data_IF_863265739077
#
_entry.id   IF_863265739077
#
_cell.length_a   1.000
_cell.length_b   1.000
_cell.length_c   1.000
_cell.angle_alpha   90.00
_cell.angle_beta   90.00
_cell.angle_gamma   90.00
#
_symmetry.space_group_name_H-M   'P 1'
#
loop_
_entity.id
_entity.type
_entity.pdbx_description
1 polymer ?
#
# COMPACT_ATOMS: atom_id res chain seq x y z
N UNK A 1 -13.20 26.44 3.81
CA UNK A 1 -14.43 26.83 2.66
C UNK A 1 -15.05 27.95 2.60
N UNK A 2 -15.70 28.32 4.01
CA UNK A 2 -16.50 29.70 4.16
C UNK A 2 -15.57 31.05 4.01
N UNK A 3 -13.92 31.09 4.26
CA UNK A 3 -13.59 32.32 4.44
C UNK A 3 -12.75 32.70 2.65
N UNK A 4 -13.23 31.15 1.52
CA UNK A 4 -12.76 31.38 0.44
C UNK A 4 -14.01 31.85 -0.39
N UNK A 5 -15.38 31.75 0.08
CA UNK A 5 -16.90 32.14 -0.34
C UNK A 5 -16.64 33.52 0.12
N UNK A 6 -16.41 34.13 0.84
CA UNK A 6 -16.28 35.50 1.07
C UNK A 6 -15.82 36.42 0.49
N UNK A 7 -14.11 35.85 0.13
CA UNK A 7 -13.31 36.43 -1.49
C UNK A 7 -13.71 36.30 -2.44
N UNK A 8 -14.59 35.22 -2.90
CA UNK A 8 -14.77 35.46 -4.36
C UNK A 8 -16.12 36.23 -4.70
N UNK A 9 -17.01 36.12 -2.99
CA UNK A 9 -18.22 36.79 -3.18
C UNK A 9 -18.05 38.64 -3.24
N UNK A 10 -16.50 38.67 -2.52
CA UNK A 10 -16.09 40.38 -2.57
C UNK A 10 -15.43 40.49 -3.77
N UNK A 11 -14.82 39.73 -4.31
CA UNK A 11 -13.95 40.07 -5.74
C UNK A 11 -14.97 40.09 -7.08
N UNK A 12 -16.49 39.51 -6.79
CA UNK A 12 -17.39 39.42 -7.92
C UNK A 12 -18.66 40.55 -7.10
N UNK A 13 -18.49 41.46 -6.18
CA UNK A 13 -19.20 42.44 -5.81
C UNK A 13 -17.77 44.14 -6.44
N UNK A 14 -17.02 43.57 -6.22
CA UNK A 14 -15.76 44.99 -6.55
C UNK A 14 -15.85 44.57 -8.27
N UNK A 15 -16.04 43.74 -8.97
CA UNK A 15 -16.38 43.70 -10.49
C UNK A 15 -17.49 44.51 -10.84
N UNK A 16 -18.80 43.95 -10.05
CA UNK A 16 -19.85 44.85 -10.29
C UNK A 16 -19.66 45.98 -10.24
N UNK A 17 -18.84 46.77 -9.03
CA UNK A 17 -18.07 48.32 -8.65
C UNK A 17 -17.67 48.93 -9.53
N UNK A 18 -17.26 48.34 -10.50
CA UNK A 18 -15.92 48.46 -11.14
C UNK A 18 -16.41 49.09 -12.17
N UNK A 19 -17.84 48.66 -12.97
CA UNK A 19 -18.52 49.20 -14.16
C UNK A 19 -19.49 50.16 -13.91
N UNK A 20 -20.06 50.41 -12.64
CA UNK A 20 -21.12 51.44 -12.70
C UNK A 20 -20.96 52.59 -11.69
N UNK A 21 -19.69 52.74 -11.29
CA UNK A 21 -19.30 54.16 -10.70
C UNK A 21 -20.09 55.32 -9.64
N UNK A 22 -21.15 55.06 -9.34
CA UNK A 22 -21.95 55.56 -8.35
C UNK A 22 -22.77 54.46 -7.19
N UNK A 23 -22.83 55.05 -6.07
CA UNK A 23 -23.91 54.24 -5.20
C UNK A 23 -25.15 54.69 -5.15
N UNK A 24 -25.48 53.76 -5.80
CA UNK A 24 -27.10 54.10 -5.94
C UNK A 24 -27.50 53.64 -4.79
N UNK A 25 -28.28 54.57 -3.94
CA UNK A 25 -29.29 53.57 -2.54
C UNK A 25 -30.56 52.40 -2.88
N UNK A 26 -30.79 51.84 -4.26
CA UNK A 26 -32.02 51.33 -4.34
C UNK A 26 -31.54 49.70 -4.46
N UNK A 27 -31.41 48.81 -3.76
CA UNK A 27 -31.55 47.24 -3.78
C UNK A 27 -33.04 46.65 -4.08
N UNK A 28 -33.30 46.64 -5.54
CA UNK A 28 -34.29 46.27 -5.88
C UNK A 28 -34.60 44.74 -5.56
N UNK A 29 -35.95 44.38 -5.15
CA UNK A 29 -36.40 43.06 -5.19
C UNK A 29 -35.54 41.84 -6.41
N UNK A 30 -35.84 42.30 -7.47
CA UNK A 30 -35.04 42.01 -8.50
C UNK A 30 -33.76 41.64 -8.35
N UNK A 31 -32.75 42.32 -7.64
CA UNK A 31 -31.45 42.04 -7.49
C UNK A 31 -30.75 40.83 -6.43
N UNK A 32 -31.89 40.99 -5.53
CA UNK A 32 -32.06 39.81 -4.47
C UNK A 32 -32.53 38.26 -5.30
N UNK A 33 -33.40 38.40 -6.19
CA UNK A 33 -33.56 37.28 -6.85
C UNK A 33 -32.55 36.64 -7.63
N UNK A 34 -32.29 37.10 -8.73
CA UNK A 34 -30.78 37.05 -9.32
C UNK A 34 -29.70 36.70 -8.81
N UNK A 35 -29.53 37.28 -7.65
CA UNK A 35 -28.25 36.61 -6.33
C UNK A 35 -28.55 35.65 -5.99
N UNK A 36 -29.63 35.00 -5.68
CA UNK A 36 -30.46 33.81 -4.75
C UNK A 36 -30.54 32.99 -5.97
N UNK A 37 -30.59 32.94 -7.48
CA UNK A 37 -30.49 32.23 -8.32
C UNK A 37 -29.31 31.98 -8.79
N UNK A 38 -28.33 32.70 -9.00
CA UNK A 38 -26.95 32.95 -8.94
C UNK A 38 -26.41 31.39 -7.85
N UNK A 39 -26.61 31.82 -6.24
CA UNK A 39 -25.82 31.20 -5.55
C UNK A 39 -26.95 29.58 -5.46
N UNK A 40 -27.85 29.50 -6.20
CA UNK A 40 -28.75 27.78 -6.01
C UNK A 40 -28.16 27.58 -7.32
N UNK A 41 -27.96 28.07 -8.47
CA UNK A 41 -26.75 27.25 -9.73
C UNK A 41 -25.66 27.04 -9.23
N UNK A 42 -25.05 27.75 -8.45
CA UNK A 42 -23.69 27.62 -7.92
C UNK A 42 -23.64 26.31 -6.67
N UNK A 43 -24.90 26.56 -5.76
CA UNK A 43 -25.17 25.05 -5.03
C UNK A 43 -25.11 24.44 -5.89
N UNK A 44 -26.01 23.81 -6.61
CA UNK A 44 -26.59 22.57 -7.76
C UNK A 44 -25.17 22.55 -8.57
N UNK A 45 -24.30 23.60 -9.14
CA UNK A 45 -22.86 23.06 -9.70
C UNK A 45 -21.68 22.54 -8.70
N UNK A 46 -22.10 23.21 -7.71
CA UNK A 46 -21.27 22.87 -6.68
C UNK A 46 -21.51 21.62 -5.83
N UNK A 47 -23.09 21.07 -5.78
CA UNK A 47 -23.44 19.97 -5.73
C UNK A 47 -23.07 18.75 -6.51
N UNK A 48 -23.17 19.06 -8.02
CA UNK A 48 -22.80 17.97 -8.91
C UNK A 48 -21.00 17.72 -9.14
N UNK A 49 -20.37 18.78 -9.28
CA UNK A 49 -19.28 18.60 -8.64
C UNK A 49 -18.45 17.90 -7.58
N UNK A 50 -19.07 18.07 -6.54
CA UNK A 50 -18.57 17.33 -5.27
C UNK A 50 -19.39 15.77 -5.36
N UNK A 51 -20.23 15.61 -6.21
CA UNK A 51 -20.55 13.99 -6.37
C UNK A 51 -19.86 13.34 -7.55
N UNK A 52 -19.33 13.98 -8.66
CA UNK A 52 -18.85 13.62 -9.95
C UNK A 52 -17.38 13.43 -9.44
N UNK A 53 -17.10 14.03 -8.26
CA UNK A 53 -15.03 13.86 -8.09
C UNK A 53 -15.09 12.44 -7.03
N UNK A 54 -16.02 11.95 -6.97
CA UNK A 54 -15.80 10.44 -6.28
C UNK A 54 -16.09 9.31 -7.38
N UNK A 55 -14.91 8.55 -7.70
CA UNK A 55 -14.76 7.45 -8.99
C UNK A 55 -13.68 6.61 -8.55
N UNK A 56 -13.61 5.70 -9.28
CA UNK A 56 -12.97 4.32 -8.94
C UNK A 56 -11.52 5.44 -10.18
N UNK A 57 -10.08 4.98 -9.46
CA UNK A 57 -9.10 5.95 -10.09
C UNK A 57 -8.04 4.48 -10.06
N UNK A 58 -7.25 4.51 -11.28
CA UNK A 58 -6.19 4.06 -10.89
C UNK A 58 -4.72 4.41 -9.96
N UNK A 59 -4.81 3.30 -9.24
CA UNK A 59 -3.54 3.00 -8.35
C UNK A 59 -1.98 4.44 -8.30
N UNK A 60 -2.23 4.62 -7.14
CA UNK A 60 -0.83 5.64 -7.42
C UNK A 60 0.46 5.24 -6.44
N UNK A 61 -0.01 4.62 -5.47
CA UNK A 61 0.64 3.85 -4.48
C UNK A 61 0.21 2.30 -4.69
N UNK A 62 1.51 1.24 -4.94
CA UNK A 62 1.32 0.18 -4.96
C UNK A 62 2.37 -1.03 -4.27
N UNK A 63 1.73 -1.68 -3.37
CA UNK A 63 2.87 -2.58 -2.45
C UNK A 63 2.86 -4.03 -3.27
N UNK A 64 4.13 -4.14 -3.82
CA UNK A 64 4.26 -4.67 -4.85
C UNK A 64 4.44 -6.08 -4.03
N UNK A 65 5.09 -6.07 -2.86
CA UNK A 65 6.15 -7.26 -2.02
C UNK A 65 6.27 -6.80 -0.52
N UNK A 66 7.07 -7.88 -0.56
CA UNK A 66 7.27 -9.28 -0.63
C UNK A 66 5.80 -10.25 -0.01
N UNK A 67 5.77 -11.38 -0.57
CA UNK A 67 4.82 -12.20 -0.38
C UNK A 67 5.36 -13.17 1.39
N UNK A 68 4.35 -12.93 2.12
CA UNK A 68 4.60 -13.17 3.56
C UNK A 68 5.26 -12.06 4.27
N UNK A 69 6.35 -11.17 3.70
CA UNK A 69 6.45 -9.43 4.35
C UNK A 69 5.98 -8.45 5.23
N UNK A 70 4.72 -8.61 5.39
CA UNK A 70 3.80 -7.98 5.59
C UNK A 70 2.69 -6.89 5.24
N UNK A 71 2.64 -7.45 4.30
CA UNK A 71 1.93 -6.36 3.19
C UNK A 71 0.39 -6.19 3.55
N UNK A 72 -0.47 -6.98 3.89
CA UNK A 72 -1.66 -7.02 4.83
C UNK A 72 -1.84 -6.01 5.88
N UNK A 73 -0.46 -6.10 7.00
CA UNK A 73 -0.73 -5.37 7.66
C UNK A 73 -0.34 -3.69 6.78
N UNK A 74 0.79 -4.00 6.37
CA UNK A 74 1.05 -2.34 5.74
C UNK A 74 -0.30 -1.74 5.31
N UNK A 75 -1.01 -2.51 4.31
CA UNK A 75 -2.27 -2.14 3.28
C UNK A 75 -3.53 -1.30 4.59
N UNK A 76 -3.68 -2.20 5.70
CA UNK A 76 -4.55 -1.81 6.93
C UNK A 76 -3.88 -0.96 7.48
N UNK A 77 -2.84 -0.72 8.26
CA UNK A 77 -2.85 0.13 8.51
C UNK A 77 -2.90 1.54 8.24
N UNK A 78 -1.78 1.76 6.43
CA UNK A 78 -2.17 2.56 5.53
C UNK A 78 -3.86 3.30 5.20
N UNK A 79 -4.55 2.22 5.46
CA UNK A 79 -5.61 2.62 4.89
C UNK A 79 -6.76 3.55 6.09
N UNK A 80 -5.87 4.00 7.40
CA UNK A 80 -6.38 3.86 8.60
C UNK A 80 -6.02 5.71 7.90
N UNK A 81 -5.33 6.31 7.08
CA UNK A 81 -5.10 7.74 6.54
C UNK A 81 -6.45 7.92 5.90
N UNK A 82 -6.88 9.52 6.25
CA UNK A 82 -8.04 9.66 5.57
C UNK A 82 -7.59 10.24 4.05
N UNK A 83 -6.44 10.31 3.54
CA UNK A 83 -6.05 10.32 2.12
C UNK A 83 -6.17 9.33 1.04
N UNK A 84 -6.20 7.94 1.81
CA UNK A 84 -5.82 6.90 1.13
C UNK A 84 -7.45 6.18 1.10
N UNK A 85 -7.75 5.48 0.06
CA UNK A 85 -8.47 4.89 -0.50
C UNK A 85 -7.85 3.10 -1.38
N UNK A 86 -8.18 2.22 -0.36
CA UNK A 86 -7.28 1.33 -0.52
C UNK A 86 -8.14 -0.04 -0.98
N UNK A 87 -7.86 -0.83 -2.73
CA UNK A 87 -8.14 -1.70 -2.73
C UNK A 87 -8.23 -3.30 -1.20
N UNK A 88 -9.18 -3.33 -1.03
CA UNK A 88 -9.19 -4.94 0.04
C UNK A 88 -8.27 -5.98 -0.39
N UNK A 89 -8.64 -6.48 -1.64
CA UNK A 89 -8.29 -7.66 -2.42
C UNK A 89 -7.20 -7.37 -3.42
N UNK A 90 -6.28 -8.66 -3.00
CA UNK A 90 -5.00 -8.77 -4.07
C UNK A 90 -5.80 -8.94 -5.77
N UNK A 91 -5.73 -7.96 -6.52
CA UNK A 91 -5.95 -7.76 -7.68
C UNK A 91 -5.64 -8.93 -9.16
N UNK A 92 -4.11 -8.74 -8.39
CA UNK A 92 -3.42 -10.03 -9.59
C UNK A 92 -3.90 -9.47 -10.68
N UNK A 93 -3.71 -8.44 -11.45
CA UNK A 93 -3.37 -7.48 -12.66
C UNK A 93 -2.40 -7.65 -13.25
N UNK A 94 -0.86 -7.63 -12.82
CA UNK A 94 0.24 -7.62 -13.62
C UNK A 94 0.80 -8.74 -13.96
N UNK A 95 0.68 -9.81 -12.94
CA UNK A 95 1.68 -10.98 -12.75
C UNK A 95 0.33 -12.17 -13.25
N UNK A 96 -0.70 -11.88 -13.64
CA UNK A 96 -1.83 -13.09 -14.44
C UNK A 96 -2.34 -12.41 -15.36
N UNK A 97 -1.96 -13.93 -16.62
CA UNK A 97 -2.12 -13.02 -17.96
C UNK A 97 -3.59 -12.94 -18.15
N UNK A 98 -4.69 -14.03 -17.37
CA UNK A 98 -6.08 -13.14 -18.09
C UNK A 98 -6.61 -12.26 -17.31
N UNK A 99 -5.78 -11.96 -16.03
CA UNK A 99 -6.59 -10.41 -15.84
C UNK A 99 -5.80 -9.25 -16.72
N UNK A 100 -4.58 -9.45 -17.04
CA UNK A 100 -3.86 -8.23 -17.74
C UNK A 100 -4.35 -8.31 -19.23
N UNK A 101 -5.16 -9.19 -19.82
CA UNK A 101 -5.36 -9.52 -21.02
C UNK A 101 -6.99 -8.35 -20.81
N UNK A 102 -7.52 -8.33 -19.75
CA UNK A 102 -8.52 -7.61 -19.66
C UNK A 102 -8.73 -5.86 -20.26
N UNK A 103 -7.32 -5.27 -19.96
CA UNK A 103 -7.51 -4.10 -20.10
C UNK A 103 -7.24 -3.06 -18.63
N UNK A 104 -6.79 -1.87 -18.86
CA UNK A 104 -6.68 -0.96 -17.75
C UNK A 104 -8.11 -0.69 -17.14
N UNK A 105 -8.90 -0.74 -17.91
CA UNK A 105 -10.71 -0.03 -17.37
C UNK A 105 -11.23 -1.36 -16.43
N UNK A 106 -10.72 -2.72 -17.21
CA UNK A 106 -11.37 -3.55 -16.16
C UNK A 106 -10.13 -3.58 -14.30
N UNK A 107 -8.96 -3.16 -14.79
CA UNK A 107 -8.01 -2.81 -13.77
C UNK A 107 -8.63 -2.09 -12.72
N UNK A 108 -9.09 -0.85 -13.30
CA UNK A 108 -9.57 0.34 -12.37
C UNK A 108 -11.13 0.29 -11.75
N UNK A 109 -11.74 -0.52 -12.98
CA UNK A 109 -13.14 -1.21 -12.15
C UNK A 109 -12.79 -1.74 -10.75
N UNK A 110 -11.92 -2.61 -10.59
CA UNK A 110 -11.44 -3.10 -9.12
C UNK A 110 -10.58 -2.28 -7.88
N UNK A 111 -10.49 -1.18 -8.57
CA UNK A 111 -10.54 -0.01 -7.35
C UNK A 111 -11.33 0.67 -6.35
N UNK A 112 -11.64 1.05 -5.23
CA UNK A 112 -12.32 1.27 -5.02
C UNK A 112 -13.05 2.73 -5.37
N UNK A 113 -13.91 3.69 -5.12
CA UNK A 113 -14.23 5.08 -5.46
C UNK A 113 -13.74 5.57 -4.17
N UNK A 114 -12.24 6.59 -4.64
CA UNK A 114 -11.67 7.66 -4.11
C UNK A 114 -12.35 8.79 -4.48
N UNK A 115 -11.73 10.40 -3.55
CA UNK A 115 -12.28 11.74 -4.04
C UNK A 115 -10.45 11.87 -5.00
N UNK A 116 -10.83 13.34 -5.76
CA UNK A 116 -9.19 13.48 -6.40
C UNK A 116 -8.11 13.68 -5.22
N UNK A 117 -8.57 14.04 -4.11
CA UNK A 117 -7.52 14.49 -2.85
C UNK A 117 -7.04 13.18 -2.47
N UNK A 118 -7.23 11.79 -2.88
CA UNK A 118 -6.90 10.71 -1.97
C UNK A 118 -5.95 10.25 -3.03
N UNK A 119 -5.22 9.31 -2.23
CA UNK A 119 -4.36 8.42 -3.26
C UNK A 119 -5.51 6.78 -3.16
N UNK A 120 -4.87 6.37 -4.14
CA UNK A 120 -5.68 5.12 -4.22
C UNK A 120 -4.34 3.85 -4.20
N UNK A 121 -4.46 3.13 -3.45
CA UNK A 121 -3.55 1.99 -3.01
C UNK A 121 -3.98 0.69 -3.51
N UNK A 122 -3.24 -0.21 -4.19
CA UNK A 122 -3.23 -1.77 -4.46
C UNK A 122 -2.13 -2.25 -3.83
N UNK A 123 -2.23 -3.93 -3.28
CA UNK A 123 -1.46 -4.66 -2.82
C UNK A 123 -1.65 -6.19 -3.59
N UNK A 124 -0.35 -6.21 -4.07
CA UNK A 124 -0.15 -7.57 -4.69
C UNK A 124 1.02 -8.06 -4.32
N UNK A 125 1.71 -9.05 -3.59
CA UNK A 125 2.85 -9.62 -3.00
C UNK A 125 3.25 -10.49 -4.48
N UNK A 126 2.40 -10.84 -5.29
CA UNK A 126 3.13 -11.68 -6.46
C UNK A 126 3.94 -11.31 -7.39
N UNK A 127 3.45 -9.57 -7.10
CA UNK A 127 4.02 -8.67 -7.96
C UNK A 127 5.58 -8.78 -8.03
N UNK A 128 6.10 -8.37 -7.10
CA UNK A 128 7.73 -8.47 -6.96
C UNK A 128 9.15 -9.30 -7.41
N UNK A 129 8.13 -10.64 -7.43
CA UNK A 129 8.67 -11.76 -8.04
C UNK A 129 8.56 -12.07 -9.77
N UNK A 130 7.09 -11.45 -9.59
CA UNK A 130 7.02 -11.33 -11.35
C UNK A 130 7.76 -10.76 -12.20
N UNK A 131 8.32 -11.56 -13.69
CA UNK A 131 8.92 -10.75 -14.58
C UNK A 131 8.71 -9.79 -15.23
N UNK A 132 7.22 -9.87 -15.97
CA UNK A 132 6.62 -9.06 -16.06
C UNK A 132 5.82 -8.06 -15.63
N UNK A 133 5.76 -8.22 -14.28
CA UNK A 133 5.01 -6.71 -13.77
C UNK A 133 5.59 -5.59 -13.52
N UNK A 134 7.08 -5.63 -13.78
CA UNK A 134 7.72 -4.03 -13.60
C UNK A 134 7.50 -3.38 -15.02
N UNK A 135 7.46 -3.76 -16.05
CA UNK A 135 7.35 -3.05 -17.21
C UNK A 135 5.97 -2.96 -17.27
N UNK A 136 4.90 -3.45 -17.19
CA UNK A 136 3.43 -3.36 -17.24
C UNK A 136 2.96 -2.36 -16.51
N UNK A 137 3.35 -1.98 -14.94
CA UNK A 137 3.86 -1.43 -14.17
C UNK A 137 3.68 0.35 -14.49
N UNK A 138 5.36 0.27 -15.20
CA UNK A 138 5.98 1.10 -15.83
C UNK A 138 5.06 1.66 -17.16
N UNK A 139 4.62 0.99 -18.15
CA UNK A 139 3.75 0.88 -18.89
C UNK A 139 2.15 1.82 -18.97
N UNK A 140 1.77 1.30 -17.41
CA UNK A 140 0.77 2.31 -16.96
C UNK A 140 0.87 2.96 -16.25
N UNK A 141 1.76 3.42 -15.42
CA UNK A 141 2.06 5.49 -15.02
C UNK A 141 3.55 4.92 -14.52
N UNK A 142 4.50 5.70 -14.97
CA UNK A 142 5.68 5.96 -14.70
C UNK A 142 6.19 6.61 -13.60
N UNK A 143 5.44 7.47 -13.51
CA UNK A 143 5.44 7.99 -11.64
C UNK A 143 4.67 7.31 -10.57
N UNK A 144 3.85 5.94 -10.82
CA UNK A 144 3.27 5.47 -9.44
C UNK A 144 4.38 5.48 -8.51
N UNK A 145 3.81 5.34 -7.06
CA UNK A 145 5.33 5.31 -5.95
C UNK A 145 4.93 3.43 -5.52
N UNK A 146 6.18 2.98 -5.64
CA UNK A 146 6.14 1.91 -5.11
C UNK A 146 6.46 1.14 -3.34
N UNK A 147 5.81 0.56 -3.00
CA UNK A 147 6.27 -0.11 -1.55
C UNK A 147 6.47 -1.29 -1.48
N UNK A 148 7.51 -1.33 -1.02
CA UNK A 148 8.21 -2.80 -1.02
C UNK A 148 8.63 -3.05 0.78
N UNK A 149 7.34 -4.13 1.17
CA UNK A 149 7.41 -4.83 2.40
C UNK A 149 8.61 -5.69 2.68
N UNK A 150 9.55 -5.53 3.41
CA UNK A 150 10.81 -7.11 3.51
C UNK A 150 10.88 -7.34 4.79
N UNK A 151 11.26 -8.34 5.35
CA UNK A 151 11.79 -9.16 6.14
C UNK A 151 12.40 -10.25 5.77
N UNK A 152 13.34 -10.56 7.35
CA UNK A 152 14.54 -11.87 7.16
C UNK A 152 13.95 -12.77 5.95
N UNK A 153 14.84 -13.29 5.25
CA UNK A 153 14.65 -13.71 4.27
C UNK A 153 14.56 -15.21 4.58
N UNK A 154 15.04 -15.90 5.71
CA UNK A 154 14.86 -17.14 6.59
C UNK A 154 13.37 -16.89 7.20
N UNK A 155 13.10 -16.34 8.19
CA UNK A 155 11.68 -15.84 8.54
C UNK A 155 10.59 -15.59 7.42
N UNK A 156 10.87 -14.80 6.26
CA UNK A 156 9.46 -15.03 4.77
C UNK A 156 9.60 -16.31 4.74
N UNK A 157 10.68 -17.18 4.08
CA UNK A 157 10.36 -18.52 3.66
C UNK A 157 10.15 -18.83 5.09
N UNK A 158 10.26 -19.39 6.49
CA UNK A 158 9.68 -20.15 7.01
C UNK A 158 7.49 -19.87 7.18
N UNK A 159 7.32 -18.62 7.13
CA UNK A 159 6.12 -17.61 7.31
C UNK A 159 5.23 -18.40 5.73
N UNK A 160 6.45 -18.20 4.80
CA UNK A 160 5.79 -19.55 3.18
C UNK A 160 5.31 -20.33 3.21
N UNK A 161 6.00 -21.32 4.08
CA UNK A 161 6.17 -22.92 4.06
C UNK A 161 4.89 -22.76 5.48
N UNK A 162 4.96 -22.40 6.36
CA UNK A 162 4.05 -22.14 7.27
C UNK A 162 2.41 -21.86 6.72
N UNK A 163 2.24 -20.79 5.90
CA UNK A 163 1.02 -21.02 4.81
C UNK A 163 0.63 -21.84 4.17
N UNK A 164 1.54 -22.68 3.74
CA UNK A 164 1.54 -23.52 2.35
C UNK A 164 0.78 -25.00 3.76
N UNK A 165 1.31 -25.07 4.25
CA UNK A 165 1.09 -26.29 5.77
C UNK A 165 -0.20 -26.32 6.01
N UNK A 166 -0.74 -24.99 6.99
CA UNK A 166 -1.79 -24.64 7.31
C UNK A 166 -3.22 -24.81 6.43
N UNK A 167 -3.01 -24.52 4.78
CA UNK A 167 -3.75 -24.53 3.73
C UNK A 167 -3.71 -26.21 3.18
N UNK A 168 -2.62 -26.83 3.20
CA UNK A 168 -2.69 -28.30 3.60
C UNK A 168 -3.50 -29.35 4.32
N UNK A 169 -3.29 -28.56 5.37
CA UNK A 169 -4.06 -29.63 6.51
C UNK A 169 -5.63 -29.01 6.86
N UNK A 170 -5.96 -27.61 6.44
CA UNK A 170 -7.39 -27.98 6.34
C UNK A 170 -8.09 -28.37 5.64
N UNK A 171 -7.51 -28.68 4.15
CA UNK A 171 -7.44 -29.66 3.10
C UNK A 171 -7.39 -31.01 3.18
N UNK A 172 -7.00 -31.30 4.32
CA UNK A 172 -6.59 -33.08 4.77
C UNK A 172 -5.49 -33.24 3.36
N UNK A 173 -4.80 -32.12 3.34
CA UNK A 173 -3.52 -32.93 1.99
C UNK A 173 -2.28 -33.08 2.98
N UNK A 174 -1.50 -34.15 2.19
CA UNK A 174 -0.44 -34.49 2.64
C UNK A 174 0.38 -33.17 2.76
N UNK A 175 1.49 -33.41 3.57
CA UNK A 175 2.43 -32.14 3.52
C UNK A 175 3.75 -32.79 4.12
N UNK A 176 5.03 -32.34 3.70
CA UNK A 176 6.19 -32.67 4.25
C UNK A 176 6.61 -31.33 5.00
N UNK A 177 7.41 -32.14 6.20
CA UNK A 177 8.00 -31.10 7.21
C UNK A 177 9.10 -30.28 6.18
N UNK A 178 9.03 -28.91 6.58
CA UNK A 178 9.83 -28.13 6.28
C UNK A 178 11.91 -28.51 5.73
N UNK A 179 12.13 -29.03 6.87
CA UNK A 179 13.86 -30.25 6.78
C UNK A 179 13.75 -30.62 5.25
N UNK A 180 12.47 -31.90 5.35
CA UNK A 180 12.45 -32.80 4.08
C UNK A 180 12.46 -32.02 2.67
N UNK A 181 11.41 -30.78 2.92
CA UNK A 181 11.91 -30.14 1.63
C UNK A 181 12.87 -29.12 1.41
N UNK A 182 13.65 -28.89 2.29
CA UNK A 182 14.63 -27.92 2.82
C UNK A 182 16.27 -28.80 2.19
N UNK A 183 15.93 -29.73 2.83
CA UNK A 183 17.33 -30.99 2.50
C UNK A 183 17.22 -31.85 1.57
N UNK A 184 18.66 -31.60 0.25
CA UNK A 184 18.73 -32.96 -0.84
C UNK A 184 19.85 -33.81 -0.15
N UNK A 185 20.02 -34.48 0.90
CA UNK A 185 21.10 -35.45 0.80
C UNK A 185 21.85 -34.37 2.64
N UNK A 186 22.65 -33.47 2.74
CA UNK A 186 23.64 -32.65 3.37
C UNK A 186 23.55 -31.31 2.52
N UNK A 187 23.01 -31.03 1.60
CA UNK A 187 23.19 -29.46 0.75
C UNK A 187 21.58 -29.10 0.95
N UNK A 188 21.58 -28.45 0.91
CA UNK A 188 20.28 -27.02 0.50
C UNK A 188 19.08 -27.21 -0.93
N UNK A 189 18.00 -27.34 -0.95
CA UNK A 189 17.18 -27.17 -2.06
C UNK A 189 16.99 -25.90 -2.17
N UNK A 190 18.22 -25.55 -2.79
CA UNK A 190 18.21 -24.25 -3.36
C UNK A 190 16.59 -23.72 -4.37
N UNK A 191 16.24 -24.42 -5.38
CA UNK A 191 15.05 -24.94 -6.08
C UNK A 191 13.94 -24.38 -5.46
N UNK A 192 13.65 -24.73 -4.57
CA UNK A 192 12.68 -24.36 -3.27
C UNK A 192 11.91 -22.83 -3.70
N UNK A 193 11.06 -23.15 -4.32
CA UNK A 193 10.17 -21.28 -4.51
C UNK A 193 10.51 -20.68 -3.35
N UNK A 194 9.71 -21.09 -2.20
CA UNK A 194 10.12 -19.89 -1.06
C UNK A 194 11.65 -19.63 -0.64
N UNK A 195 12.84 -20.12 -1.35
CA UNK A 195 14.36 -19.82 -1.25
C UNK A 195 14.33 -18.48 -2.39
N UNK A 196 13.77 -19.08 -3.56
CA UNK A 196 14.04 -18.04 -4.56
C UNK A 196 13.20 -16.44 -4.44
N UNK A 197 11.89 -16.85 -3.73
CA UNK A 197 11.76 -15.45 -3.59
C UNK A 197 12.17 -14.40 -2.66
N UNK A 198 13.08 -15.48 -1.63
CA UNK A 198 14.01 -14.69 -0.75
C UNK A 198 15.26 -13.75 -1.19
N UNK A 199 15.19 -13.84 -2.10
CA UNK A 199 16.43 -13.77 -3.08
C UNK A 199 15.83 -11.66 -3.35
N UNK A 200 16.09 -11.24 -2.76
CA UNK A 200 15.08 -9.49 -2.66
C UNK A 200 16.48 -8.96 -4.11
N UNK A 201 17.49 -8.79 -3.89
CA UNK A 201 18.45 -8.18 -4.67
C UNK A 201 17.91 -8.86 -6.03
N UNK A 202 17.99 -9.90 -6.29
CA UNK A 202 17.66 -10.37 -7.48
C UNK A 202 16.30 -9.86 -8.45
N UNK A 203 15.54 -9.50 -7.42
CA UNK A 203 14.15 -9.13 -7.76
C UNK A 203 14.37 -7.85 -7.98
N UNK A 204 14.65 -7.01 -7.04
CA UNK A 204 14.53 -5.47 -6.63
C UNK A 204 15.22 -4.86 -8.51
N UNK A 205 16.28 -5.52 -8.55
CA UNK A 205 17.46 -5.18 -10.07
C UNK A 205 16.37 -5.14 -11.12
N UNK A 206 15.57 -5.82 -11.00
CA UNK A 206 14.53 -6.13 -12.16
C UNK A 206 13.78 -4.94 -12.10
N UNK A 207 13.63 -4.53 -11.07
CA UNK A 207 12.52 -3.09 -10.88
C UNK A 207 13.17 -2.28 -11.24
N UNK A 208 14.66 -2.19 -11.01
CA UNK A 208 15.50 -0.97 -10.95
C UNK A 208 15.58 -0.63 -12.52
N UNK A 209 15.26 -1.75 -13.69
CA UNK A 209 15.59 -1.36 -14.78
C UNK A 209 14.51 -0.58 -15.22
N UNK A 210 13.38 -0.47 -14.54
CA UNK A 210 12.19 0.28 -14.76
C UNK A 210 12.00 1.67 -14.28
N UNK A 211 12.31 1.93 -12.48
CA UNK A 211 12.26 2.64 -11.91
C UNK A 211 13.28 2.79 -10.85
N UNK A 212 13.06 3.97 -10.70
CA UNK A 212 14.33 5.18 -10.02
C UNK A 212 14.16 4.42 -8.63
N UNK A 213 15.35 4.43 -7.81
CA UNK A 213 15.26 4.01 -6.61
C UNK A 213 14.38 5.28 -5.48
N UNK A 214 14.27 6.33 -6.06
CA UNK A 214 13.04 7.35 -5.68
C UNK A 214 12.16 6.75 -5.66
N UNK A 215 11.50 6.00 -5.91
CA UNK A 215 9.95 5.61 -6.29
C UNK A 215 9.73 4.26 -5.84
N UNK A 216 10.92 3.87 -5.32
CA UNK A 216 10.68 2.44 -4.54
C UNK A 216 11.14 2.61 -2.85
N UNK A 217 10.30 2.51 -1.93
CA UNK A 217 9.94 3.04 -1.07
C UNK A 217 9.94 1.12 0.20
N UNK A 218 11.44 1.43 0.80
CA UNK A 218 11.56 0.09 1.43
C UNK A 218 10.81 -0.18 2.74
N UNK A 219 9.97 -1.01 3.10
CA UNK A 219 9.67 -0.94 4.75
C UNK A 219 9.97 -1.68 5.33
N UNK A 220 10.59 -1.36 6.80
CA UNK A 220 11.24 -2.52 7.28
C UNK A 220 10.01 -3.36 8.20
N UNK A 221 9.97 -4.78 7.06
CA UNK A 221 8.87 -5.51 8.11
C UNK A 221 8.90 -5.61 9.73
N UNK A 222 10.08 -6.14 10.05
CA UNK A 222 10.36 -6.39 11.29
C UNK A 222 10.26 -4.86 12.57
N UNK A 223 10.98 -4.06 11.89
CA UNK A 223 9.93 -2.82 12.43
C UNK A 223 8.69 -2.52 12.51
N UNK A 224 7.79 -3.07 11.44
CA UNK A 224 6.46 -2.81 11.50
C UNK A 224 6.16 -3.32 12.66
N UNK A 225 6.33 -4.52 13.08
CA UNK A 225 5.89 -5.20 14.00
C UNK A 225 6.24 -5.26 15.49
N UNK A 226 7.59 -4.70 15.65
CA UNK A 226 7.92 -3.71 16.93
C UNK A 226 7.72 -2.64 17.35
N UNK A 227 7.49 -1.44 16.28
CA UNK A 227 7.26 0.19 16.38
C UNK A 227 6.21 0.81 14.81
N UNK A 228 5.35 0.08 14.87
CA UNK A 228 4.45 0.63 13.59
C UNK A 228 4.36 1.86 12.57
N UNK A 229 4.09 3.07 14.08
CA UNK A 229 4.37 4.41 14.39
C UNK A 229 5.01 5.38 13.44
N UNK A 230 6.64 4.20 13.82
CA UNK A 230 7.58 5.16 13.14
C UNK A 230 8.04 4.47 11.87
N UNK A 231 7.58 3.13 11.57
CA UNK A 231 7.51 2.58 9.82
C UNK A 231 6.41 3.70 9.08
N UNK A 232 5.25 3.62 9.78
CA UNK A 232 4.21 4.04 8.81
C UNK A 232 4.91 5.57 8.52
N UNK A 233 5.00 6.35 9.34
CA UNK A 233 5.88 7.81 9.05
C UNK A 233 6.29 8.29 7.54
N UNK A 234 7.41 7.06 7.58
CA UNK A 234 8.64 7.26 6.71
C UNK A 234 7.09 6.93 5.20
N UNK A 235 6.53 5.96 5.15
CA UNK A 235 5.45 5.63 4.60
C UNK A 235 4.81 6.51 3.79
N UNK A 236 3.67 8.02 4.81
CA UNK A 236 3.50 8.56 4.74
C UNK A 236 4.35 9.52 4.27
N UNK A 237 5.60 10.34 4.76
CA UNK A 237 6.35 10.80 3.69
C UNK A 237 6.31 10.66 2.52
N UNK A 238 7.00 9.53 1.96
CA UNK A 238 7.53 8.93 0.86
C UNK A 238 6.23 8.96 -0.15
N UNK A 239 4.90 8.69 0.59
CA UNK A 239 3.72 8.60 -0.46
C UNK A 239 3.40 10.42 -0.91
N UNK A 240 4.00 11.62 0.24
CA UNK A 240 3.61 12.66 0.09
C UNK A 240 2.28 13.15 0.62
N UNK A 241 1.68 12.17 1.67
CA UNK A 241 0.79 12.55 2.61
C UNK A 241 1.21 13.36 4.00
N UNK A 242 0.78 14.30 4.77
CA UNK A 242 0.11 14.89 5.75
C UNK A 242 0.26 14.05 7.02
N UNK A 243 1.60 13.93 8.07
CA UNK A 243 1.29 13.23 8.83
C UNK A 243 -0.30 12.91 9.95
N UNK A 244 -0.53 11.86 10.12
CA UNK A 244 -1.51 11.46 10.60
C UNK A 244 -1.65 9.86 11.23
N UNK A 245 -0.92 9.09 11.17
CA UNK A 245 -0.34 7.51 11.34
C UNK A 245 0.57 8.32 13.20
N UNK A 246 0.02 7.74 13.97
CA UNK A 246 0.37 8.18 15.51
C UNK A 246 0.43 6.79 16.20
N UNK A 247 0.81 6.72 17.71
CA UNK A 247 0.81 5.74 18.55
C UNK A 247 -0.71 5.72 18.88
N UNK A 248 -1.20 6.66 18.70
CA UNK A 248 -3.11 6.66 18.95
C UNK A 248 -3.76 5.22 17.80
N UNK A 249 -3.25 5.20 16.98
CA UNK A 249 -3.41 4.02 15.96
C UNK A 249 -3.44 3.09 15.86
N UNK A 250 -2.44 2.87 17.19
CA UNK A 250 -1.61 1.06 17.66
C UNK A 250 -1.95 0.46 18.79
N UNK A 251 -2.37 -0.34 18.88
CA UNK A 251 -2.13 -1.21 20.32
C UNK A 251 -1.71 -2.66 20.07
N UNK A 252 -0.93 -2.63 21.00
CA UNK A 252 -0.20 -3.84 21.21
C UNK A 252 -1.55 -5.07 21.95
N UNK A 253 -2.20 -5.76 20.79
CA UNK A 253 -3.08 -7.11 21.79
C UNK A 253 -1.76 -8.54 22.73
N UNK A 254 -1.80 -8.30 23.38
CA UNK A 254 -0.94 -9.38 24.17
C UNK A 254 -1.67 -10.88 23.58
N UNK A 255 -2.71 -11.32 23.06
CA UNK A 255 -3.13 -12.23 22.79
C UNK A 255 -2.51 -12.83 21.92
N UNK A 256 -2.84 -11.75 21.15
CA UNK A 256 -2.36 -12.05 19.05
C UNK A 256 -0.83 -11.72 19.03
N UNK A 257 -0.22 -11.06 20.17
CA UNK A 257 1.53 -11.42 19.84
C UNK A 257 1.59 -9.91 19.21
N UNK A 258 0.48 -9.03 18.56
CA UNK A 258 0.76 -8.07 17.66
C UNK A 258 0.35 -6.78 17.86
N UNK A 259 0.57 -5.83 17.04
CA UNK A 259 -0.38 -4.86 16.86
C UNK A 259 -1.77 -4.58 16.61
N UNK A 260 -2.48 -3.98 16.92
CA UNK A 260 -3.93 -3.73 16.04
C UNK A 260 -4.15 -2.44 16.10
N UNK A 261 -5.30 -2.65 15.08
CA UNK A 261 -5.58 -0.99 14.85
C UNK A 261 -6.58 -0.29 15.51
N UNK A 262 -6.60 0.73 15.72
CA UNK A 262 -7.19 1.50 16.38
C UNK A 262 -7.57 2.83 15.22
N UNK A 263 -9.11 2.98 14.89
CA UNK A 263 -9.71 4.41 14.55
C UNK A 263 -11.32 4.71 14.93
N UNK A 264 -11.18 6.27 15.02
CA UNK A 264 -12.84 6.73 15.09
C UNK A 264 -13.53 5.56 16.23
N UNK A 265 -12.74 5.35 17.32
CA UNK A 265 -13.51 4.22 18.42
C UNK A 265 -13.83 2.81 17.85
N UNK A 266 -13.18 2.61 16.89
CA UNK A 266 -13.46 1.19 16.67
C UNK A 266 -11.84 0.62 17.09
N UNK A 267 -11.76 -0.88 17.19
CA UNK A 267 -10.69 -1.35 17.41
C UNK A 267 -11.11 -2.73 16.70
N UNK A 268 -9.73 -3.70 15.75
CA UNK A 268 -9.53 -4.44 14.89
C UNK A 268 -8.20 -5.01 14.95
N UNK A 269 -7.91 -6.19 14.75
CA UNK A 269 -6.99 -6.70 14.66
C UNK A 269 -6.68 -7.48 13.58
N UNK A 270 -5.30 -8.12 12.93
CA UNK A 270 -5.53 -8.91 11.50
C UNK A 270 -6.11 -9.70 11.93
N UNK A 271 -6.78 -10.59 10.69
CA UNK A 271 -7.66 -12.15 10.97
C UNK A 271 -6.39 -13.09 11.00
N UNK A 272 -7.10 -14.07 11.71
CA UNK A 272 -6.15 -15.91 12.13
C UNK A 272 -5.36 -15.91 10.94
N UNK A 273 -5.32 -16.00 9.45
CA UNK A 273 -4.35 -15.92 8.97
C UNK A 273 -3.01 -15.44 9.06
N UNK A 274 -3.02 -14.01 9.88
CA UNK A 274 -1.81 -12.95 10.10
C UNK A 274 -1.15 -13.34 11.51
N UNK A 275 0.19 -13.72 11.32
CA UNK A 275 0.36 -14.00 12.57
C UNK A 275 0.70 -15.67 12.91
N UNK A 276 0.68 -16.71 12.31
CA UNK A 276 0.53 -17.34 12.62
C UNK A 276 1.71 -18.18 13.41
N UNK A 277 2.03 -19.13 13.81
CA UNK A 277 2.93 -20.13 14.71
C UNK A 277 3.81 -20.74 13.42
N UNK A 278 5.05 -20.69 14.01
CA UNK A 278 6.02 -21.50 13.13
C UNK A 278 6.07 -22.33 13.33
N UNK A 279 6.54 -23.45 12.58
CA UNK A 279 7.06 -24.69 13.22
C UNK A 279 8.57 -23.99 13.45
N UNK A 280 9.16 -25.10 14.55
CA UNK A 280 10.45 -25.25 15.02
C UNK A 280 11.55 -25.29 14.03
N UNK A 281 12.34 -24.77 13.67
CA UNK A 281 13.31 -24.99 12.45
C UNK A 281 15.09 -25.54 13.27
N UNK A 282 15.26 -26.63 12.81
CA UNK A 282 16.61 -27.59 12.97
C UNK A 282 17.44 -26.32 12.72
N UNK A 283 18.42 -26.50 14.38
CA UNK A 283 19.05 -25.11 14.41
C UNK A 283 20.71 -25.47 13.10
N UNK A 284 20.64 -26.34 12.96
CA UNK A 284 21.82 -26.75 11.71
C UNK A 284 21.09 -26.04 10.19
N UNK A 285 19.95 -26.31 10.12
CA UNK A 285 19.36 -25.93 9.23
C UNK A 285 19.15 -24.38 9.16
N UNK A 286 19.19 -24.06 10.31
CA UNK A 286 19.10 -22.24 10.39
C UNK A 286 20.55 -22.15 9.82
N UNK A 287 21.57 -22.28 10.95
CA UNK A 287 22.75 -21.51 10.35
C UNK A 287 22.88 -21.50 8.88
N UNK A 288 22.67 -23.18 8.04
CA UNK A 288 22.64 -23.20 6.49
C UNK A 288 22.09 -22.15 6.15
N UNK A 289 20.86 -21.64 6.33
CA UNK A 289 19.79 -20.98 5.62
C UNK A 289 20.71 -19.45 6.12
N UNK A 290 20.62 -19.68 7.12
CA UNK A 290 21.33 -17.64 7.41
C UNK A 290 23.07 -17.49 6.25
N UNK A 291 23.49 -18.50 6.27
CA UNK A 291 25.05 -18.78 5.99
C UNK A 291 24.81 -18.73 3.98
N UNK A 292 23.67 -18.97 3.51
CA UNK A 292 23.04 -19.22 2.38
C UNK A 292 22.58 -17.55 1.97
N UNK A 293 21.73 -16.69 2.81
CA UNK A 293 21.15 -16.08 1.89
C UNK A 293 22.22 -14.40 2.55
N UNK A 294 23.47 -14.89 3.45
CA UNK A 294 24.42 -13.90 3.68
C UNK A 294 24.82 -12.96 2.97
N UNK A 295 25.28 -13.40 1.55
CA UNK A 295 25.75 -12.59 0.68
C UNK A 295 24.66 -11.64 0.00
N UNK A 296 23.11 -12.40 -0.56
CA UNK A 296 22.40 -11.86 -1.03
C UNK A 296 21.76 -10.74 -0.02
N UNK A 297 21.65 -10.81 1.12
CA UNK A 297 21.46 -9.70 2.20
C UNK A 297 22.26 -9.00 1.71
N UNK A 298 23.59 -8.46 1.96
CA UNK A 298 24.78 -7.54 1.47
C UNK A 298 24.54 -6.89 0.27
N UNK A 299 24.08 -8.07 -0.61
CA UNK A 299 23.73 -7.40 -2.31
C UNK A 299 22.47 -6.10 -2.19
N UNK A 300 21.56 -6.38 -1.55
CA UNK A 300 20.55 -6.09 -1.12
C UNK A 300 20.45 -4.76 -0.24
N UNK A 301 21.22 -4.89 0.81
CA UNK A 301 21.40 -3.76 1.69
C UNK A 301 22.19 -2.63 0.92
N UNK A 302 23.17 -3.08 0.12
CA UNK A 302 24.06 -1.79 -1.07
C UNK A 302 22.87 -1.47 -2.31
N UNK A 303 22.40 -2.13 -2.48
CA UNK A 303 21.31 -1.95 -3.65
C UNK A 303 20.29 -0.50 -2.84
N UNK A 304 19.52 -1.04 -1.60
CA UNK A 304 18.84 0.40 -0.61
C UNK A 304 19.21 0.95 0.13
N UNK A 305 20.60 0.82 0.05
CA UNK A 305 21.55 2.20 1.02
C UNK A 305 21.07 1.50 2.74
N UNK A 306 20.67 1.03 3.06
CA UNK A 306 20.65 0.31 4.25
C UNK A 306 20.19 -1.12 4.49
N UNK A 307 20.71 -1.29 6.00
CA UNK A 307 21.05 -2.57 6.29
C UNK A 307 19.93 -2.84 7.42
N UNK A 308 19.51 -4.20 7.84
CA UNK A 308 19.05 -4.69 8.51
C UNK A 308 19.40 -5.40 9.33
N UNK A 309 18.78 -6.32 10.33
CA UNK A 309 19.50 -7.13 11.56
C UNK A 309 18.49 -8.20 11.08
N UNK A 310 19.40 -8.69 9.77
CA UNK A 310 18.75 -9.85 9.53
C UNK A 310 19.77 -11.18 9.88
N UNK A 311 19.83 -12.41 9.90
CA UNK A 311 20.45 -13.84 9.98
C UNK A 311 20.95 -13.46 8.44
#
# INVERSE_FOLDING_TARGET
MARICLLLLCLKMCEIYSQEGRWETSWKKNDSDVVNDLLDQWKRNASDALDEDWKQRLPKGIIIGVRKGGTRALLEMLSLHPQIAAAHSEIHFFNVEENYQKGLDWYCQQMPNSHSAQITVEKTPGYFSSLEAPERIYAMDRSVKLLLIVRDPVERLVSDYTQILYNRKARQKPYQSLEEILKRGQELNTNYKAMQRSLYALHLARWLEFFPTTQIHVVDGGGLIRQPDSEMRHVEQFLGLEPYLGPDNFYFNKTKGFFCLQAKGERHCLDQSKGRPHPTVDELLLEQLCTYFSQHNEDFFAMVGRTFNWC
#
